data_IF_901220364548
#
_entry.id   IF_901220364548
#
_cell.length_a   1.000
_cell.length_b   1.000
_cell.length_c   1.000
_cell.angle_alpha   90.00
_cell.angle_beta   90.00
_cell.angle_gamma   90.00
#
_symmetry.space_group_name_H-M   'P 1'
#
loop_
_entity.id
_entity.type
_entity.pdbx_description
1 polymer ?
#
# COMPACT_ATOMS: atom_id res chain seq x y z
N UNK A 1 13.43 -13.81 12.56
CA UNK A 1 13.34 -12.64 11.73
C UNK A 1 13.46 -11.14 11.96
N UNK A 2 13.50 -10.97 13.68
CA UNK A 2 13.13 -9.37 13.27
C UNK A 2 14.99 -8.98 13.48
N UNK A 3 15.91 -9.57 13.14
CA UNK A 3 16.81 -8.82 13.16
C UNK A 3 18.02 -8.77 12.11
N UNK A 4 16.77 -8.41 10.83
CA UNK A 4 17.85 -8.79 9.66
C UNK A 4 17.65 -7.07 8.31
N UNK A 5 16.71 -6.11 9.29
CA UNK A 5 16.67 -4.79 8.05
C UNK A 5 17.61 -4.18 8.56
N UNK A 6 18.34 -3.84 9.82
CA UNK A 6 19.33 -3.05 9.64
C UNK A 6 19.90 -2.18 8.93
N UNK A 7 20.54 -3.08 7.98
CA UNK A 7 21.69 -2.53 7.10
C UNK A 7 20.37 -1.39 5.69
N UNK A 8 19.91 -1.97 5.49
CA UNK A 8 18.47 -1.49 4.76
C UNK A 8 18.23 -0.21 5.44
N UNK A 9 17.54 -0.43 6.63
CA UNK A 9 17.29 0.33 7.25
C UNK A 9 18.59 1.69 7.69
N UNK A 10 19.41 1.30 7.87
CA UNK A 10 20.67 2.35 7.82
C UNK A 10 20.71 3.37 6.46
N UNK A 11 20.78 2.58 5.52
CA UNK A 11 20.60 3.30 3.87
C UNK A 11 19.56 4.21 4.00
N UNK A 12 18.43 3.53 4.10
CA UNK A 12 16.92 4.38 4.31
C UNK A 12 17.31 5.47 5.29
N UNK A 13 17.46 5.25 6.16
CA UNK A 13 17.88 6.68 7.49
C UNK A 13 19.08 7.30 6.97
N UNK A 14 20.37 6.96 6.79
CA UNK A 14 21.65 7.48 6.12
C UNK A 14 20.84 8.75 4.66
N UNK A 15 19.85 8.33 3.96
CA UNK A 15 19.07 8.90 2.88
C UNK A 15 18.50 10.26 3.29
N UNK A 16 17.55 9.27 4.16
CA UNK A 16 16.32 10.32 5.00
C UNK A 16 17.25 11.44 5.51
N UNK A 17 18.19 11.32 6.55
CA UNK A 17 18.84 12.29 6.99
C UNK A 17 19.67 13.31 6.34
N UNK A 18 20.20 13.00 4.93
CA UNK A 18 20.47 13.59 3.95
C UNK A 18 19.42 14.83 3.39
N UNK A 19 18.53 14.11 3.40
CA UNK A 19 17.46 15.04 2.92
C UNK A 19 16.62 16.03 3.17
N UNK A 20 16.96 15.69 4.72
CA UNK A 20 16.56 17.08 5.69
C UNK A 20 17.68 18.31 5.75
N UNK A 21 18.54 18.79 4.49
CA UNK A 21 19.16 19.44 4.00
C UNK A 21 18.86 19.86 2.60
N UNK A 22 18.03 19.05 2.01
CA UNK A 22 17.40 19.00 0.69
C UNK A 22 16.02 20.51 0.49
N UNK A 23 16.30 21.26 -0.52
CA UNK A 23 14.89 21.90 -0.30
C UNK A 23 13.68 21.48 -0.50
N UNK A 24 12.93 21.77 -0.52
CA UNK A 24 11.32 21.04 -0.21
C UNK A 24 11.07 20.95 -1.59
N UNK A 25 11.62 22.03 -2.80
CA UNK A 25 11.37 21.76 -4.27
C UNK A 25 12.37 20.72 -4.60
N UNK A 26 13.26 20.12 -4.18
CA UNK A 26 14.07 19.02 -4.65
C UNK A 26 13.55 17.60 -4.14
N UNK A 27 12.75 17.90 -3.21
CA UNK A 27 12.23 16.27 -2.37
C UNK A 27 11.44 15.50 -3.40
N UNK A 28 10.66 16.36 -4.24
CA UNK A 28 9.85 15.00 -5.57
C UNK A 28 10.82 15.53 -6.41
N UNK A 29 10.71 14.67 -7.55
CA UNK A 29 10.63 15.09 -9.24
C UNK A 29 9.35 14.55 -9.24
N UNK A 30 9.09 14.67 -10.70
CA UNK A 30 7.91 14.01 -11.46
C UNK A 30 8.17 13.33 -12.94
N UNK A 31 7.44 12.11 -12.94
CA UNK A 31 7.67 11.48 -13.74
C UNK A 31 6.05 10.84 -14.44
N UNK A 32 6.02 11.05 -15.32
CA UNK A 32 4.79 10.85 -16.22
C UNK A 32 3.39 12.18 -15.99
N UNK A 33 3.83 12.97 -15.36
CA UNK A 33 3.22 13.81 -14.33
C UNK A 33 2.48 13.66 -12.81
N UNK A 34 3.33 12.58 -12.53
CA UNK A 34 3.19 12.28 -10.93
C UNK A 34 4.20 12.44 -10.19
N UNK A 35 4.46 13.03 -9.27
CA UNK A 35 4.96 13.33 -8.18
C UNK A 35 5.82 11.89 -7.40
N UNK A 36 7.03 12.32 -7.13
CA UNK A 36 7.83 10.98 -6.81
C UNK A 36 9.11 11.16 -5.22
N UNK A 37 9.13 10.78 -4.60
CA UNK A 37 10.14 11.16 -3.53
C UNK A 37 11.22 10.75 -3.83
N UNK A 38 12.28 12.06 -4.51
CA UNK A 38 13.69 11.84 -4.87
C UNK A 38 14.71 11.08 -3.98
N UNK A 39 14.60 11.04 -2.91
CA UNK A 39 15.58 9.94 -1.82
C UNK A 39 15.20 8.95 -2.11
N UNK A 40 14.35 8.01 -2.86
CA UNK A 40 13.28 6.65 -3.21
C UNK A 40 13.71 6.29 -4.36
N UNK A 41 13.59 7.17 -5.09
CA UNK A 41 13.31 6.71 -6.84
C UNK A 41 14.07 7.68 -7.84
N UNK A 42 14.22 7.82 -9.01
CA UNK A 42 14.49 8.56 -9.89
C UNK A 42 13.92 8.47 -11.17
N UNK A 43 13.99 9.16 -12.08
CA UNK A 43 13.05 9.09 -13.68
C UNK A 43 14.30 7.93 -14.35
N UNK A 44 15.10 7.51 -13.93
CA UNK A 44 15.30 6.41 -15.01
C UNK A 44 15.14 5.17 -13.64
N UNK A 45 15.31 4.58 -13.12
CA UNK A 45 14.93 4.00 -12.06
C UNK A 45 13.06 3.31 -12.88
N UNK A 46 12.34 4.40 -12.90
CA UNK A 46 10.93 4.25 -13.06
C UNK A 46 11.06 3.60 -14.74
N UNK A 47 11.78 4.32 -15.49
CA UNK A 47 12.37 3.72 -16.97
C UNK A 47 12.87 2.32 -17.13
N UNK A 48 13.46 1.89 -16.27
CA UNK A 48 14.54 0.82 -16.27
C UNK A 48 13.03 -0.10 -15.55
N UNK A 49 12.75 -0.08 -14.68
CA UNK A 49 11.36 -0.70 -14.31
C UNK A 49 10.37 -1.41 -15.27
N UNK A 50 10.36 -0.50 -16.56
CA UNK A 50 9.40 -1.03 -17.68
C UNK A 50 10.05 -2.47 -18.51
N UNK A 51 11.24 -2.86 -17.86
CA UNK A 51 12.01 -3.89 -18.49
C UNK A 51 11.96 -4.98 -17.55
N UNK A 52 11.24 -4.77 -16.37
CA UNK A 52 11.30 -5.71 -14.89
C UNK A 52 10.17 -6.90 -15.41
N UNK A 53 10.89 -8.00 -15.04
CA UNK A 53 10.03 -9.23 -15.73
C UNK A 53 9.83 -10.07 -14.29
N UNK A 54 8.37 -10.54 -14.36
CA UNK A 54 7.68 -11.04 -12.89
C UNK A 54 7.83 -12.53 -13.38
N UNK A 55 8.00 -13.51 -12.20
CA UNK A 55 8.12 -14.68 -12.09
C UNK A 55 6.60 -15.18 -12.09
N UNK A 56 6.23 -16.66 -12.40
CA UNK A 56 4.96 -16.95 -12.19
C UNK A 56 4.67 -17.12 -10.32
N UNK A 57 5.77 -17.23 -10.23
CA UNK A 57 5.27 -17.26 -8.53
C UNK A 57 5.56 -16.40 -7.61
N UNK A 58 5.90 -14.78 -8.57
CA UNK A 58 5.44 -13.81 -7.61
C UNK A 58 4.26 -13.28 -6.73
N UNK A 59 4.34 -12.77 -5.90
CA UNK A 59 3.57 -12.22 -4.79
C UNK A 59 3.03 -11.08 -5.21
N UNK A 60 2.34 -9.97 -5.83
CA UNK A 60 2.29 -8.69 -6.10
C UNK A 60 1.30 -8.11 -5.24
N UNK A 61 2.02 -7.12 -4.32
CA UNK A 61 0.74 -6.65 -3.12
C UNK A 61 1.23 -5.18 -3.90
N UNK A 62 0.02 -4.56 -4.45
CA UNK A 62 -0.51 -3.04 -5.15
C UNK A 62 -1.28 -2.74 -3.79
N UNK A 63 -1.10 -1.57 -3.74
CA UNK A 63 -2.02 -0.30 -3.07
C UNK A 63 -1.21 1.53 -2.91
N UNK A 64 -2.56 2.13 -2.98
CA UNK A 64 -1.88 3.55 -2.84
C UNK A 64 -1.07 4.00 -1.16
N UNK A 65 -0.33 4.85 -1.41
CA UNK A 65 -0.09 4.71 0.28
C UNK A 65 -1.00 5.09 1.04
N UNK A 66 0.05 4.71 2.66
CA UNK A 66 -0.79 4.57 3.57
C UNK A 66 -2.07 4.10 3.54
N UNK A 67 -2.22 3.37 2.76
CA UNK A 67 -3.72 2.14 2.89
C UNK A 67 -3.55 0.89 3.86
N UNK A 68 -2.00 0.77 4.70
CA UNK A 68 -1.83 -0.24 5.27
C UNK A 68 -0.74 -1.39 4.76
N UNK A 69 -0.51 -1.34 3.45
CA UNK A 69 0.51 -1.76 2.56
C UNK A 69 1.91 -2.36 3.58
N UNK A 70 2.20 -1.82 4.36
CA UNK A 70 3.21 -2.50 5.48
C UNK A 70 2.59 -3.43 6.31
N UNK A 71 1.46 -3.30 6.60
CA UNK A 71 0.71 -4.59 7.51
C UNK A 71 0.42 -5.66 6.71
N UNK A 72 0.41 -5.72 5.74
CA UNK A 72 -0.28 -6.64 4.96
C UNK A 72 0.75 -6.96 3.88
N UNK A 73 2.21 -6.50 3.77
CA UNK A 73 3.48 -6.90 3.46
C UNK A 73 4.23 -7.87 4.79
N UNK A 74 3.83 -7.57 5.59
CA UNK A 74 4.52 -8.76 6.97
C UNK A 74 3.45 -9.83 6.96
N UNK A 75 2.19 -9.47 6.68
CA UNK A 75 1.19 -10.60 7.13
C UNK A 75 1.43 -11.66 5.85
N UNK A 76 1.55 -11.34 4.50
CA UNK A 76 1.73 -12.30 3.55
C UNK A 76 3.14 -12.65 3.86
N UNK A 77 4.68 -12.19 4.02
CA UNK A 77 5.65 -12.42 4.64
C UNK A 77 5.78 -13.71 5.34
N UNK A 78 5.11 -13.36 6.80
CA UNK A 78 4.33 -14.34 7.28
C UNK A 78 3.95 -16.12 6.98
N UNK A 79 2.73 -15.66 6.57
CA UNK A 79 1.91 -16.75 5.40
C UNK A 79 2.79 -17.60 4.81
N UNK A 80 3.74 -16.69 3.69
CA UNK A 80 4.61 -17.66 3.03
C UNK A 80 5.87 -18.28 3.67
N UNK A 81 6.16 -17.63 4.20
CA UNK A 81 7.40 -18.55 5.79
C UNK A 81 6.97 -19.72 6.21
N UNK A 82 5.92 -19.51 6.69
CA UNK A 82 5.20 -20.18 7.47
C UNK A 82 4.38 -21.66 6.39
N UNK A 83 4.30 -21.47 5.28
CA UNK A 83 3.90 -21.91 4.33
C UNK A 83 5.12 -22.79 3.49
N UNK A 84 5.91 -22.09 3.24
CA UNK A 84 7.13 -22.82 2.75
C UNK A 84 8.19 -23.88 3.33
N UNK A 85 8.59 -23.56 4.87
CA UNK A 85 8.88 -24.11 5.73
C UNK A 85 10.67 -24.57 5.36
N UNK A 86 10.81 -23.32 5.28
CA UNK A 86 12.36 -22.89 4.81
C UNK A 86 13.33 -23.56 5.72
N UNK A 87 14.22 -24.26 5.43
CA UNK A 87 15.42 -24.62 6.26
C UNK A 87 16.17 -23.38 6.70
N UNK A 88 17.13 -23.64 7.70
CA UNK A 88 17.76 -22.47 7.86
C UNK A 88 18.79 -21.99 7.26
N UNK A 89 19.77 -22.94 6.04
CA UNK A 89 20.14 -22.46 4.98
C UNK A 89 19.73 -21.79 4.43
N UNK A 90 18.39 -22.01 4.03
CA UNK A 90 17.69 -20.91 2.70
C UNK A 90 17.44 -19.74 3.14
N UNK A 91 17.12 -19.91 4.43
CA UNK A 91 16.58 -18.74 5.40
C UNK A 91 17.75 -17.58 5.25
N UNK A 92 18.88 -18.23 5.34
CA UNK A 92 20.23 -17.22 5.79
C UNK A 92 20.55 -17.11 3.70
N UNK A 93 19.80 -17.90 2.99
CA UNK A 93 20.49 -17.00 1.74
C UNK A 93 19.24 -16.15 1.12
N UNK A 94 17.82 -16.27 2.00
CA UNK A 94 17.24 -15.43 1.58
C UNK A 94 17.38 -14.06 2.21
N UNK A 95 17.95 -13.50 3.39
CA UNK A 95 18.64 -12.50 4.20
C UNK A 95 19.78 -12.15 3.67
N UNK A 96 20.98 -12.93 2.91
CA UNK A 96 21.92 -12.80 2.47
C UNK A 96 21.17 -11.60 1.03
N UNK A 97 20.58 -12.28 0.56
CA UNK A 97 20.03 -11.66 -0.90
C UNK A 97 19.20 -10.33 -0.63
N UNK A 98 18.40 -10.22 0.42
CA UNK A 98 17.69 -8.79 1.08
C UNK A 98 18.21 -7.51 1.23
N UNK A 99 19.55 -8.19 1.89
CA UNK A 99 20.49 -7.20 2.18
C UNK A 99 21.11 -6.58 1.39
N UNK A 100 21.92 -7.55 0.18
CA UNK A 100 21.96 -6.99 -1.42
C UNK A 100 21.43 -6.13 -2.10
N UNK A 101 20.01 -6.22 -1.95
CA UNK A 101 19.07 -5.57 -2.27
C UNK A 101 19.10 -3.73 -2.38
N UNK A 102 19.86 -3.55 -0.93
CA UNK A 102 20.14 -2.14 -0.36
C UNK A 102 19.04 -1.40 -0.07
N UNK A 103 17.50 -2.23 -0.54
CA UNK A 103 15.87 -1.56 -0.39
C UNK A 103 15.42 -2.55 -0.22
N UNK A 104 14.13 -1.90 0.51
CA UNK A 104 12.99 -2.65 -0.05
C UNK A 104 12.70 -3.27 -1.16
N UNK A 105 11.80 -4.46 -1.48
CA UNK A 105 11.54 -4.93 -3.01
C UNK A 105 10.20 -4.12 -2.92
N UNK A 106 10.39 -3.08 -3.38
CA UNK A 106 9.33 -2.06 -4.04
C UNK A 106 9.33 -1.59 -5.43
N UNK A 107 8.46 -1.77 -6.69
CA UNK A 107 9.10 -1.96 -7.75
C UNK A 107 9.81 -0.02 -7.98
N UNK A 108 8.83 0.61 -7.29
CA UNK A 108 9.42 2.41 -7.60
C UNK A 108 10.39 2.48 -6.83
N UNK A 109 11.32 1.75 -6.24
CA UNK A 109 12.25 1.89 -5.16
C UNK A 109 14.19 1.69 -5.65
N UNK A 110 14.69 2.60 -5.71
CA UNK A 110 16.21 1.94 -5.50
C UNK A 110 16.59 2.92 -6.47
N UNK A 111 17.60 2.80 -7.30
CA UNK A 111 18.35 2.99 -8.56
C UNK A 111 18.40 1.99 -9.67
N UNK A 112 18.42 2.17 -10.83
CA UNK A 112 18.18 1.71 -11.99
C UNK A 112 18.52 -0.02 -11.92
N UNK A 113 19.66 -0.29 -11.07
CA UNK A 113 20.37 -1.24 -11.04
C UNK A 113 19.96 -2.44 -9.67
N UNK A 114 18.59 -1.74 -9.22
CA UNK A 114 17.69 -2.39 -8.49
C UNK A 114 17.12 -3.94 -8.71
N UNK A 115 16.49 -3.38 -9.88
CA UNK A 115 15.81 -4.84 -11.00
C UNK A 115 16.68 -6.09 -10.79
N UNK A 116 18.53 -5.88 -11.35
CA UNK A 116 19.16 -6.78 -11.82
C UNK A 116 19.50 -7.26 -10.71
N UNK A 117 19.53 -6.84 -8.89
CA UNK A 117 19.08 -7.23 -7.83
C UNK A 117 18.29 -8.19 -7.35
N UNK A 118 17.23 -7.80 -7.78
CA UNK A 118 15.77 -8.23 -7.37
C UNK A 118 15.83 -9.62 -8.82
N UNK A 119 16.23 -9.67 -9.40
CA UNK A 119 17.03 -11.02 -10.11
C UNK A 119 17.76 -12.58 -9.28
N UNK A 120 18.65 -11.62 -8.03
CA UNK A 120 18.71 -12.90 -7.83
C UNK A 120 18.16 -13.02 -6.33
N UNK A 121 16.96 -12.42 -5.80
CA UNK A 121 16.30 -12.97 -5.11
C UNK A 121 15.85 -14.51 -5.01
N UNK A 122 16.00 -15.52 -4.16
CA UNK A 122 15.12 -16.72 -4.22
C UNK A 122 13.68 -16.46 -4.42
N UNK A 123 13.13 -17.46 -5.26
CA UNK A 123 11.50 -17.78 -5.11
C UNK A 123 11.15 -18.19 -4.08
N UNK A 124 9.95 -17.74 -3.68
CA UNK A 124 9.25 -16.79 -3.99
C UNK A 124 9.33 -15.48 -3.72
N UNK A 125 9.16 -14.08 -4.65
CA UNK A 125 9.59 -12.99 -4.75
C UNK A 125 8.27 -12.49 -3.81
N UNK A 126 8.18 -11.30 -2.68
CA UNK A 126 7.07 -10.77 -2.17
C UNK A 126 7.17 -9.08 -2.71
N UNK A 127 6.40 -8.69 -3.77
CA UNK A 127 6.92 -7.05 -4.26
C UNK A 127 5.64 -6.40 -3.95
N UNK A 128 6.32 -5.27 -3.75
CA UNK A 128 5.09 -3.83 -3.30
C UNK A 128 5.22 -3.30 -4.47
N UNK A 129 3.68 -2.43 -4.63
CA UNK A 129 4.08 -1.38 -5.35
C UNK A 129 3.06 -0.41 -4.77
N UNK A 130 3.28 0.81 -4.99
CA UNK A 130 2.19 2.33 -4.70
C UNK A 130 1.86 2.78 -6.40
N UNK A 131 2.55 1.94 -7.24
CA UNK A 131 2.40 2.80 -9.21
C UNK A 131 0.78 2.19 -9.75
N UNK A 132 0.04 3.22 -9.86
CA UNK A 132 -0.60 2.77 -10.68
C UNK A 132 -0.53 1.95 -12.09
N UNK A 133 -1.27 0.74 -12.52
CA UNK A 133 -1.42 0.32 -13.61
C UNK A 133 -0.34 0.62 -15.12
N UNK A 134 -0.53 1.96 -15.25
CA UNK A 134 -0.10 2.29 -16.55
C UNK A 134 1.17 2.51 -16.69
N UNK A 135 1.98 2.77 -15.51
CA UNK A 135 3.63 2.84 -14.87
C UNK A 135 4.12 1.53 -14.69
N UNK A 136 3.36 0.12 -14.79
CA UNK A 136 3.76 -1.22 -14.43
C UNK A 136 4.25 -2.04 -15.28
N UNK A 137 5.46 -2.70 -15.41
CA UNK A 137 5.85 -3.45 -16.73
C UNK A 137 4.34 -4.42 -17.44
N UNK A 138 4.05 -4.45 -18.28
CA UNK A 138 3.49 -5.33 -19.34
C UNK A 138 3.51 -6.80 -18.70
N UNK A 139 4.70 -7.15 -18.25
CA UNK A 139 4.76 -8.68 -17.67
C UNK A 139 4.05 -8.82 -16.72
N UNK A 140 3.65 -7.72 -15.69
CA UNK A 140 2.29 -7.75 -14.33
C UNK A 140 1.27 -8.57 -14.78
N UNK A 141 0.79 -7.44 -15.89
CA UNK A 141 -0.15 -7.90 -16.50
C UNK A 141 -0.48 -9.04 -17.81
N UNK A 142 0.53 -9.41 -18.11
CA UNK A 142 0.69 -10.64 -19.66
C UNK A 142 1.23 -11.97 -18.86
N UNK A 143 2.13 -11.56 -18.02
CA UNK A 143 2.39 -13.05 -16.60
C UNK A 143 1.86 -13.76 -16.37
N UNK A 144 1.91 -14.72 -15.42
CA UNK A 144 1.33 -15.51 -14.82
C UNK A 144 1.24 -15.16 -13.11
N UNK A 145 1.87 -13.98 -12.96
CA UNK A 145 1.99 -13.37 -11.17
C UNK A 145 0.50 -12.88 -11.04
N UNK A 146 0.18 -13.50 -9.42
CA UNK A 146 -0.96 -12.55 -8.95
C UNK A 146 -0.86 -11.24 -8.22
N UNK A 147 -1.81 -10.80 -8.17
CA UNK A 147 -1.75 -9.33 -7.85
C UNK A 147 -2.79 -9.41 -6.86
N UNK A 148 -2.34 -8.86 -5.25
CA UNK A 148 -3.55 -7.91 -4.71
C UNK A 148 -3.52 -7.10 -4.70
N UNK A 149 -4.70 -6.10 -4.54
CA UNK A 149 -4.93 -4.88 -4.55
C UNK A 149 -5.60 -4.44 -3.18
N UNK A 150 -5.02 -4.05 -2.42
CA UNK A 150 -5.51 -3.18 -1.15
C UNK A 150 -5.88 -1.95 -1.39
N UNK A 151 -7.19 -1.97 -0.55
CA UNK A 151 -7.88 -0.61 -0.26
C UNK A 151 -8.33 -0.01 0.63
N UNK A 152 -8.46 1.37 1.22
CA UNK A 152 -8.48 1.57 2.44
C UNK A 152 -9.71 2.89 2.12
N UNK A 153 -10.58 2.91 3.09
CA UNK A 153 -11.30 4.42 3.17
C UNK A 153 -10.54 5.56 2.55
N UNK A 154 -11.13 6.17 1.84
CA UNK A 154 -10.16 7.35 1.58
C UNK A 154 -10.11 8.50 2.73
N UNK A 155 -10.87 8.73 3.40
CA UNK A 155 -10.86 10.06 4.98
C UNK A 155 -9.96 9.22 5.87
N UNK A 156 -9.98 8.11 5.89
CA UNK A 156 -8.59 7.06 6.65
C UNK A 156 -7.69 7.31 6.08
N UNK A 157 -7.54 7.33 4.71
CA UNK A 157 -6.01 6.96 3.87
C UNK A 157 -5.67 9.10 3.74
N UNK A 158 -6.39 9.87 3.96
CA UNK A 158 -5.92 11.26 4.06
C UNK A 158 -5.65 11.34 5.46
N UNK A 159 -5.74 11.11 6.33
CA UNK A 159 -5.88 11.83 7.73
C UNK A 159 -4.62 10.88 8.10
N UNK A 160 -3.97 9.91 7.82
CA UNK A 160 -2.41 8.86 7.82
C UNK A 160 -1.77 9.04 7.26
N UNK A 161 -2.03 9.89 5.69
CA UNK A 161 -1.27 10.07 4.68
C UNK A 161 -0.93 11.92 5.09
N UNK A 162 -1.67 12.64 5.64
CA UNK A 162 -1.07 14.18 6.14
C UNK A 162 -0.17 13.96 7.34
N UNK A 163 0.10 12.92 8.25
CA UNK A 163 0.92 12.94 9.25
C UNK A 163 2.15 11.34 8.98
N UNK A 164 1.89 11.12 7.40
CA UNK A 164 3.42 10.90 7.08
C UNK A 164 4.03 11.56 6.53
N UNK A 165 3.10 12.59 5.72
CA UNK A 165 3.99 13.91 4.69
C UNK A 165 4.78 14.67 5.87
N UNK A 166 4.15 15.11 6.72
CA UNK A 166 4.27 15.87 7.96
C UNK A 166 5.61 15.79 8.97
N UNK A 167 6.04 13.81 8.97
CA UNK A 167 7.05 13.74 9.84
C UNK A 167 7.80 12.50 9.08
N UNK A 168 7.52 12.34 7.60
CA UNK A 168 8.88 12.08 6.79
C UNK A 168 9.85 13.00 6.27
N UNK A 169 11.17 12.59 6.78
CA UNK A 169 12.32 14.10 5.74
C UNK A 169 11.92 13.70 4.28
N UNK A 170 11.71 13.18 3.94
CA UNK A 170 12.11 12.85 2.13
C UNK A 170 10.60 13.07 1.61
N UNK A 171 9.79 13.77 2.44
CA UNK A 171 8.35 14.50 1.68
C UNK A 171 8.25 15.88 2.31
N UNK A 172 7.83 17.20 1.35
CA UNK A 172 7.56 18.00 1.80
C UNK A 172 6.60 18.33 2.91
N UNK A 173 6.20 19.02 3.86
CA UNK A 173 5.72 19.29 4.92
C UNK A 173 4.30 20.27 4.42
N UNK A 174 3.29 20.54 5.00
CA UNK A 174 2.26 21.04 5.14
C UNK A 174 2.23 21.68 6.10
N UNK A 175 2.11 22.60 6.54
CA UNK A 175 1.80 23.82 7.66
C UNK A 175 0.41 23.54 8.15
N UNK A 176 -0.92 23.09 6.91
CA UNK A 176 -2.68 22.95 7.68
C UNK A 176 -2.97 21.84 6.78
N UNK A 177 -3.96 21.38 7.83
CA UNK A 177 -4.53 20.25 7.28
C UNK A 177 -5.34 20.85 5.86
N UNK A 178 -5.87 22.27 6.08
CA UNK A 178 -6.76 22.54 4.40
C UNK A 178 -6.00 22.86 3.41
N UNK A 179 -4.26 23.13 3.41
CA UNK A 179 -3.56 22.81 2.57
C UNK A 179 -3.19 21.81 1.68
N UNK A 180 -3.15 20.89 2.70
CA UNK A 180 -2.46 19.68 2.13
C UNK A 180 -4.25 18.50 1.87
N UNK A 181 -4.83 19.02 2.09
CA UNK A 181 -5.92 18.30 1.39
C UNK A 181 -7.09 19.25 0.52
N UNK A 182 -6.60 20.04 0.14
CA UNK A 182 -6.66 20.10 -1.28
C UNK A 182 -5.64 19.79 -2.09
N UNK A 183 -4.53 19.62 -1.69
CA UNK A 183 -3.51 19.15 -2.57
C UNK A 183 -3.98 16.96 -2.43
N UNK A 184 -4.29 17.07 -1.42
CA UNK A 184 -4.39 15.42 -1.46
C UNK A 184 -6.03 15.29 -2.48
N UNK A 185 -7.15 16.10 -2.90
CA UNK A 185 -8.05 16.06 -3.56
C UNK A 185 -7.46 16.57 -4.94
N UNK A 186 -6.64 17.10 -5.44
CA UNK A 186 -6.03 17.44 -6.56
C UNK A 186 -5.09 16.49 -7.39
N UNK A 187 -4.81 15.76 -6.45
CA UNK A 187 -3.91 14.52 -6.79
C UNK A 187 -2.43 15.30 -6.74
N UNK A 188 -2.19 16.59 -6.10
CA UNK A 188 -1.07 17.25 -5.94
C UNK A 188 -0.07 16.57 -4.76
N UNK A 189 -0.05 15.28 -4.95
CA UNK A 189 1.24 14.72 -3.53
C UNK A 189 1.71 13.80 -3.90
N UNK A 190 2.83 13.03 -3.88
CA UNK A 190 3.63 12.54 -4.23
C UNK A 190 2.74 11.07 -4.30
N UNK A 191 3.11 9.88 -5.60
CA UNK A 191 2.25 8.88 -5.71
C UNK A 191 0.83 9.67 -6.63
N UNK A 192 0.86 10.76 -6.73
CA UNK A 192 -0.19 11.19 -7.51
C UNK A 192 -1.69 11.08 -6.85
N UNK A 193 -2.84 11.30 -7.86
CA UNK A 193 -4.08 11.14 -7.14
C UNK A 193 -4.74 9.81 -6.83
N UNK A 194 -5.26 9.45 -5.36
CA UNK A 194 -5.59 8.18 -4.49
C UNK A 194 -6.86 8.02 -5.70
N UNK A 195 -7.70 8.77 -6.31
CA UNK A 195 -8.99 8.52 -6.25
C UNK A 195 -8.71 8.33 -8.36
N UNK A 196 -7.72 8.31 -8.85
CA UNK A 196 -7.15 7.36 -10.15
C UNK A 196 -6.22 6.76 -10.18
N UNK A 197 -5.71 6.44 -9.18
CA UNK A 197 -5.14 5.31 -8.53
C UNK A 197 -6.07 4.10 -8.71
N UNK A 198 -7.25 4.36 -7.71
CA UNK A 198 -8.32 3.69 -7.73
C UNK A 198 -9.07 3.02 -9.00
N UNK A 199 -9.54 4.21 -9.88
CA UNK A 199 -9.72 4.26 -11.04
C UNK A 199 -9.23 3.33 -12.18
N UNK A 200 -8.25 3.23 -11.85
CA UNK A 200 -7.18 3.04 -13.09
C UNK A 200 -7.02 1.39 -12.54
N UNK A 201 -6.70 0.87 -11.53
CA UNK A 201 -6.52 -0.46 -11.03
C UNK A 201 -8.21 -1.08 -10.86
N UNK A 202 -9.14 -0.17 -10.76
CA UNK A 202 -10.65 -0.74 -11.55
C UNK A 202 -10.76 -1.60 -12.27
N UNK A 203 -10.07 -1.33 -13.45
CA UNK A 203 -10.28 -1.63 -14.69
C UNK A 203 -9.62 -3.10 -15.20
N UNK A 204 -8.85 -3.74 -13.55
CA UNK A 204 -8.82 -5.29 -13.71
C UNK A 204 -9.41 -5.85 -12.52
N UNK A 205 -10.48 -5.47 -12.18
CA UNK A 205 -11.27 -5.67 -10.77
C UNK A 205 -11.42 -7.05 -11.19
N UNK A 206 -12.24 -7.55 -12.10
CA UNK A 206 -12.63 -8.83 -13.00
C UNK A 206 -10.95 -9.47 -13.68
N UNK A 207 -10.36 -9.40 -13.18
CA UNK A 207 -9.10 -9.89 -14.02
C UNK A 207 -8.64 -11.18 -13.33
N UNK A 208 -8.88 -12.91 -13.67
CA UNK A 208 -8.98 -13.55 -12.74
C UNK A 208 -7.57 -13.96 -11.87
N UNK A 209 -6.58 -12.69 -12.25
CA UNK A 209 -4.88 -13.13 -11.45
C UNK A 209 -5.13 -12.11 -10.66
N UNK A 210 -6.18 -11.16 -10.31
CA UNK A 210 -6.40 -9.90 -9.36
C UNK A 210 -7.19 -10.27 -8.51
N UNK A 211 -6.97 -10.01 -6.95
CA UNK A 211 -7.87 -10.07 -5.87
C UNK A 211 -8.07 -8.50 -5.13
N UNK A 212 -9.11 -7.92 -4.73
CA UNK A 212 -8.87 -6.90 -4.02
C UNK A 212 -9.51 -7.18 -2.78
N UNK A 213 -8.66 -6.45 -1.67
CA UNK A 213 -9.35 -6.52 0.00
C UNK A 213 -8.81 -5.32 0.41
N UNK A 214 -9.90 -4.72 1.57
CA UNK A 214 -9.77 -3.91 2.32
C UNK A 214 -9.44 -3.81 3.19
N UNK A 215 -8.56 -3.16 3.83
CA UNK A 215 -7.64 -2.51 4.95
C UNK A 215 -8.80 -2.86 5.99
N UNK A 216 -10.35 -2.50 5.79
CA UNK A 216 -11.14 -2.76 6.80
C UNK A 216 -11.42 -3.81 7.40
N UNK A 217 -11.75 -5.05 5.74
CA UNK A 217 -11.80 -6.60 5.87
C UNK A 217 -11.03 -7.40 7.09
N UNK A 218 -9.69 -6.62 6.24
CA UNK A 218 -8.14 -7.16 7.06
C UNK A 218 -8.65 -7.06 8.54
N UNK A 219 -8.78 -5.96 8.91
CA UNK A 219 -8.68 -5.51 10.16
C UNK A 219 -9.99 -5.90 11.05
N UNK A 220 -11.20 -6.00 10.61
CA UNK A 220 -12.39 -6.85 11.19
C UNK A 220 -12.18 -7.81 11.72
N UNK A 221 -11.94 -8.90 10.31
CA UNK A 221 -11.11 -10.18 10.44
C UNK A 221 -9.99 -10.87 9.78
N UNK A 222 -8.97 -10.41 10.64
CA UNK A 222 -7.85 -10.82 10.39
C UNK A 222 -7.60 -12.24 9.73
N UNK A 223 -8.07 -13.01 10.76
CA UNK A 223 -8.00 -14.76 10.75
C UNK A 223 -8.39 -15.13 9.14
N UNK A 224 -9.60 -14.74 8.75
CA UNK A 224 -10.62 -14.97 7.83
C UNK A 224 -9.83 -14.06 6.33
N UNK A 225 -9.35 -13.05 6.59
CA UNK A 225 -8.81 -12.21 5.77
C UNK A 225 -7.11 -12.87 5.14
N UNK A 226 -6.78 -13.43 6.02
CA UNK A 226 -4.98 -14.44 5.25
C UNK A 226 -5.57 -15.50 4.94
N UNK A 227 -6.51 -16.20 5.64
CA UNK A 227 -7.18 -17.27 4.45
C UNK A 227 -7.99 -16.75 2.90
N UNK A 228 -8.13 -15.66 2.58
CA UNK A 228 -8.40 -15.29 1.82
C UNK A 228 -7.22 -14.85 1.07
N UNK A 229 -6.15 -14.59 1.34
CA UNK A 229 -4.81 -14.43 1.16
C UNK A 229 -3.76 -15.48 0.45
N UNK A 230 -4.48 -16.73 1.36
CA UNK A 230 -3.54 -18.12 1.34
C UNK A 230 -4.16 -18.84 0.08
N UNK A 231 -5.37 -18.90 -0.06
CA UNK A 231 -6.59 -19.47 -0.90
C UNK A 231 -6.05 -18.82 -2.50
N UNK A 232 -5.74 -17.12 -2.70
CA UNK A 232 -5.56 -16.75 -3.68
C UNK A 232 -4.25 -17.35 -4.28
N UNK A 233 -3.27 -16.94 -3.51
CA UNK A 233 -1.65 -16.88 -3.67
C UNK A 233 -1.31 -18.64 -3.65
N UNK A 234 -2.01 -19.78 -3.34
CA UNK A 234 -2.09 -20.81 -3.20
C UNK A 234 -1.10 -21.19 -2.04
N UNK A 235 -1.21 -20.84 -0.98
CA UNK A 235 -0.49 -21.15 0.26
C UNK A 235 -1.38 -22.17 1.37
N UNK A 236 -0.89 -22.66 2.27
CA UNK A 236 -1.47 -24.34 3.03
C UNK A 236 -0.68 -24.14 4.10
N UNK A 237 -2.22 -23.35 4.92
CA UNK A 237 -1.81 -23.27 6.17
C UNK A 237 -2.61 -23.81 7.07
N UNK A 238 -2.07 -23.82 8.61
CA UNK A 238 -3.68 -24.80 9.38
C UNK A 238 -4.21 -23.13 9.94
N UNK A 239 -5.68 -23.87 10.67
CA UNK A 239 -6.06 -22.56 11.52
C UNK A 239 -5.69 -22.12 12.83
N UNK A 240 -4.49 -22.63 13.43
CA UNK A 240 -3.41 -22.93 14.31
C UNK A 240 -2.38 -21.63 14.23
N UNK A 241 -1.52 -21.90 12.90
CA UNK A 241 -1.11 -21.22 12.19
C UNK A 241 -1.74 -19.76 11.98
N UNK A 242 -2.42 -19.83 11.10
CA UNK A 242 -3.73 -18.39 11.02
C UNK A 242 -3.45 -17.79 12.26
N UNK A 243 -3.52 -18.16 13.53
CA UNK A 243 -4.44 -17.58 14.57
C UNK A 243 -2.98 -17.21 14.96
N UNK A 244 -2.01 -17.83 14.97
CA UNK A 244 -0.31 -17.31 15.65
C UNK A 244 0.25 -16.43 14.55
N UNK A 245 -0.22 -16.15 13.21
CA UNK A 245 0.49 -14.83 12.46
C UNK A 245 -0.63 -14.16 12.57
N UNK A 246 -1.82 -13.83 12.72
CA UNK A 246 -2.62 -12.51 13.18
C UNK A 246 -2.18 -12.39 14.44
N UNK A 247 -1.71 -13.03 15.50
CA UNK A 247 -1.40 -12.28 16.65
C UNK A 247 -0.05 -11.80 16.47
N UNK A 248 0.95 -12.10 16.14
CA UNK A 248 2.21 -11.65 15.94
C UNK A 248 2.36 -10.76 14.66
N UNK A 249 1.12 -10.74 13.83
CA UNK A 249 1.03 -9.42 12.86
C UNK A 249 0.47 -8.01 13.49
N UNK A 250 -0.42 -8.46 14.62
CA UNK A 250 -1.63 -7.40 15.27
C UNK A 250 -0.82 -6.18 15.21
N UNK A 251 -1.49 -5.23 15.13
CA UNK A 251 -0.66 -3.58 15.37
C UNK A 251 -0.36 -3.29 16.40
N UNK A 252 -0.22 -4.06 17.91
CA UNK A 252 0.83 -3.69 19.32
C UNK A 252 1.45 -4.61 18.62
N UNK A 253 1.93 -5.99 18.20
CA UNK A 253 2.78 -6.32 17.97
C UNK A 253 3.79 -5.56 16.45
N UNK A 254 3.65 -5.37 15.74
CA UNK A 254 3.98 -4.66 14.86
C UNK A 254 4.24 -2.99 15.09
N UNK A 255 3.37 -2.44 15.79
CA UNK A 255 4.21 -1.02 16.56
C UNK A 255 5.28 -1.39 17.41
N UNK A 256 5.49 -2.19 18.15
CA UNK A 256 6.50 -2.96 19.30
C UNK A 256 7.81 -3.18 18.35
N UNK A 257 7.53 -3.99 17.21
CA UNK A 257 8.53 -4.57 16.36
C UNK A 257 9.23 -3.49 15.42
N UNK A 258 8.23 -2.25 15.32
CA UNK A 258 8.76 -1.42 14.11
C UNK A 258 9.84 -0.82 14.15
N UNK A 259 10.64 -0.25 15.67
CA UNK A 259 11.55 0.04 15.75
C UNK A 259 13.02 -1.05 15.19
N UNK A 260 12.77 -1.85 15.49
CA UNK A 260 13.21 -2.90 14.73
C UNK A 260 13.72 -3.56 12.73
N UNK A 261 12.79 -2.78 12.59
CA UNK A 261 12.18 -3.06 11.61
C UNK A 261 12.21 -2.02 10.08
N UNK A 262 11.70 -0.84 10.63
CA UNK A 262 11.79 0.85 9.89
C UNK A 262 13.08 1.70 10.94
N UNK A 263 13.86 1.23 11.71
CA UNK A 263 14.30 2.23 12.92
C UNK A 263 13.82 3.66 13.08
N UNK A 264 14.35 4.77 13.27
CA UNK A 264 13.56 5.85 13.92
C UNK A 264 12.48 6.36 13.52
N UNK A 265 12.02 5.51 11.74
CA UNK A 265 10.60 5.76 11.59
C UNK A 265 9.60 4.96 11.69
N UNK A 266 9.68 4.03 12.49
CA UNK A 266 8.67 2.69 12.91
C UNK A 266 7.85 3.64 13.33
N UNK A 267 7.92 4.67 14.34
CA UNK A 267 6.28 5.18 15.05
C UNK A 267 5.58 6.16 13.84
N UNK A 268 6.37 6.59 12.90
CA UNK A 268 5.52 7.53 11.53
C UNK A 268 5.33 6.07 10.58
N UNK A 269 5.54 5.08 10.42
CA UNK A 269 4.63 4.04 9.73
C UNK A 269 3.45 3.87 10.68
N UNK A 270 3.94 3.31 11.52
CA UNK A 270 2.62 2.57 12.76
C UNK A 270 1.99 3.39 13.74
N UNK A 271 1.07 4.47 12.51
CA UNK A 271 0.35 5.40 13.88
C UNK A 271 -1.28 4.64 14.26
N UNK A 272 -1.87 5.07 15.35
CA UNK A 272 -3.11 4.46 15.82
C UNK A 272 -3.98 5.05 14.64
N UNK A 273 -5.24 4.30 14.12
CA UNK A 273 -6.13 4.58 13.23
C UNK A 273 -6.85 5.78 14.47
N UNK A 274 -7.40 6.63 14.29
CA UNK A 274 -8.17 7.95 15.34
C UNK A 274 -9.61 7.66 14.13
N UNK A 275 -10.66 7.36 15.23
CA UNK A 275 -11.61 7.21 14.51
C UNK A 275 -12.48 8.87 14.48
N UNK A 276 -13.82 8.58 13.44
CA UNK A 276 -14.43 9.72 13.12
C UNK A 276 -14.54 11.05 14.06
N UNK A 277 -15.15 9.98 15.38
CA UNK A 277 -15.56 10.36 16.43
C UNK A 277 -14.89 11.13 17.45
N UNK A 278 -13.51 11.17 16.82
CA UNK A 278 -12.61 11.35 18.18
C UNK A 278 -11.64 12.81 16.98
N UNK A 279 -12.48 13.08 15.96
CA UNK A 279 -12.17 14.11 15.22
C UNK A 279 -12.58 15.56 16.17
N UNK A 280 -13.40 15.42 17.08
CA UNK A 280 -13.97 17.11 17.38
C UNK A 280 -12.74 17.04 18.56
N UNK A 281 -12.00 16.28 19.11
CA UNK A 281 -10.88 16.53 19.88
C UNK A 281 -9.48 17.03 19.34
N UNK A 282 -9.27 17.28 17.81
CA UNK A 282 -8.63 17.86 17.33
C UNK A 282 -8.76 18.84 16.49
N UNK A 283 -9.95 19.71 16.76
CA UNK A 283 -10.87 20.62 16.00
C UNK A 283 -11.35 20.30 14.99
N UNK A 284 -11.45 19.28 14.26
CA UNK A 284 -12.18 19.34 13.25
C UNK A 284 -13.73 19.36 13.42
N UNK A 285 -14.63 20.36 12.66
CA UNK A 285 -16.14 20.34 12.34
C UNK A 285 -17.05 19.29 12.64
N UNK A 286 -17.26 18.56 13.48
CA UNK A 286 -18.19 17.20 13.71
C UNK A 286 -19.50 17.52 12.46
N UNK A 287 -19.58 18.66 12.47
CA UNK A 287 -21.28 18.24 11.18
C UNK A 287 -20.46 18.74 9.62
N UNK A 288 -20.40 18.15 9.05
CA UNK A 288 -20.41 18.43 7.18
C UNK A 288 -21.68 19.23 6.77
N UNK A 289 -21.66 20.63 5.80
CA UNK A 289 -22.20 21.37 5.80
C UNK A 289 -24.00 21.11 5.54
N UNK A 290 -24.75 21.66 6.86
CA UNK A 290 -26.32 21.07 6.36
C UNK A 290 -26.46 21.06 4.83
N UNK A 291 -26.64 20.33 4.47
CA UNK A 291 -27.89 19.82 2.98
C UNK A 291 -29.03 20.57 3.46
N UNK A 292 -29.57 21.56 2.60
CA UNK A 292 -30.94 22.05 2.91
C UNK A 292 -31.54 20.87 2.13
N UNK A 293 -32.83 21.52 3.56
CA UNK A 293 -34.16 20.08 3.22
C UNK A 293 -34.67 20.19 1.76
N UNK A 294 -35.00 18.91 0.86
CA UNK A 294 -35.88 18.69 -0.21
C UNK A 294 -36.82 18.93 -0.23
N UNK A 295 -37.55 19.46 -1.31
CA UNK A 295 -39.01 19.23 -1.72
C UNK A 295 -38.79 18.44 -2.43
N UNK A 296 -39.78 17.46 -2.39
CA UNK A 296 -40.41 16.00 -3.22
C UNK A 296 -41.45 16.47 -4.36
N UNK A 297 -41.10 16.24 -5.69
CA UNK A 297 -42.50 15.93 -6.56
C UNK A 297 -41.93 14.67 -6.86
N UNK A 298 -43.35 13.82 -6.86
CA UNK A 298 -43.73 12.60 -7.29
C UNK A 298 -43.48 12.34 -9.08
N UNK A 299 -42.93 11.35 -9.50
CA UNK A 299 -43.49 10.95 -11.13
C UNK A 299 -43.43 9.63 -10.83
N UNK A 300 -44.47 8.69 -11.17
CA UNK A 300 -44.88 7.09 -10.99
C UNK A 300 -44.05 6.15 -11.70
N UNK A 301 -43.57 4.80 -11.50
CA UNK A 301 -43.51 3.94 -12.09
C UNK A 301 -44.25 3.57 -13.69
N UNK A 302 -42.72 2.94 -14.30
CA UNK A 302 -42.91 1.71 -15.12
C UNK A 302 -42.29 0.43 -15.44
N UNK A 303 -42.43 -0.94 -15.29
CA UNK A 303 -42.10 -2.07 -15.04
C UNK A 303 -41.42 -2.70 -15.86
N UNK A 304 -39.89 -3.09 -16.10
CA UNK A 304 -39.67 -4.41 -16.49
C UNK A 304 -38.47 -4.89 -15.78
N UNK A 305 -38.77 -6.30 -15.53
CA UNK A 305 -37.76 -7.45 -15.30
C UNK A 305 -35.96 -7.45 -14.81
N UNK A 306 -36.60 -8.16 -14.25
CA UNK A 306 -35.50 -8.49 -13.09
C UNK A 306 -34.05 -9.54 -14.20
N UNK A 307 -33.11 -9.54 -13.74
CA UNK A 307 -31.56 -10.30 -14.31
C UNK A 307 -31.00 -9.96 -13.08
N UNK A 308 -30.46 -11.05 -12.03
CA UNK A 308 -29.83 -11.59 -11.30
C UNK A 308 -28.31 -11.03 -11.41
N UNK A 309 -27.94 -10.06 -10.60
CA UNK A 309 -26.53 -9.35 -10.22
C UNK A 309 -25.91 -10.05 -9.13
N UNK A 310 -24.66 -10.71 -9.45
CA UNK A 310 -23.72 -11.25 -8.97
C UNK A 310 -22.86 -9.81 -7.96
N UNK A 311 -22.46 -9.95 -7.13
CA UNK A 311 -21.50 -9.76 -6.48
C UNK A 311 -21.15 -8.09 -6.76
N UNK A 312 -21.61 -7.32 -6.40
CA UNK A 312 -21.48 -5.90 -6.35
C UNK A 312 -20.98 -5.12 -5.17
N UNK A 313 -19.54 -5.22 -5.53
CA UNK A 313 -18.81 -4.47 -4.55
C UNK A 313 -19.62 -3.12 -3.57
N UNK A 314 -19.34 -3.22 -2.69
CA UNK A 314 -19.70 -2.72 -1.55
C UNK A 314 -19.03 -0.84 -1.53
N UNK A 315 -18.08 -0.82 -1.97
CA UNK A 315 -17.37 1.00 -2.24
C UNK A 315 -18.20 1.38 -3.07
N UNK A 316 -19.00 1.11 -4.24
CA UNK A 316 -19.68 1.60 -5.31
C UNK A 316 -20.75 2.35 -4.92
N UNK A 317 -21.30 1.68 -3.62
CA UNK A 317 -22.53 2.43 -2.94
C UNK A 317 -22.61 3.77 -2.39
N UNK A 318 -21.35 4.66 -2.51
CA UNK A 318 -21.27 5.89 -1.74
C UNK A 318 -21.72 6.83 -3.26
N UNK A 319 -22.33 7.01 -3.52
CA UNK A 319 -22.41 8.21 -4.52
C UNK A 319 -21.64 9.50 -4.18
N UNK A 320 -20.39 9.31 -4.65
CA UNK A 320 -19.63 10.60 -5.01
C UNK A 320 -20.21 11.59 -6.20
N UNK A 321 -21.01 12.33 -5.62
CA UNK A 321 -21.30 13.62 -6.47
C UNK A 321 -20.18 14.66 -6.09
N UNK A 322 -19.63 14.59 -7.29
CA UNK A 322 -18.37 15.58 -6.94
C UNK A 322 -19.28 17.17 -7.14
N UNK A 323 -18.92 18.67 -6.63
CA UNK A 323 -19.95 19.24 -7.14
C UNK A 323 -19.14 20.12 -7.99
#
# INVERSE_FOLDING_TARGET
MSRNRERVIEVVENSFSENEKTSPEDLLFSYDGILYPAALSSPETLEALKSFETRSNDVILAGYPKTGTNWLEEMVREIESTDAKYTEEEMKERINAEKELQMFPRLEFGDPGVFERMKKLPSRRIILTHLSPHLLPPSLFQGKAKILLLLRNPKDTAVSYYHFYNNMPVLPSFATWDEYFAAFMSGKLAWGSYFDHLMEWNRYIDHERMMMISYEELKENPVLGMKKIAAFFGFSLSEEEFSRIAKKTSFQAMKEKSKETHGKFGDILFRKVVFPQDLAHYGFPVNGPSQPRTSTTHLNSTTTTAIPASNSCMVCKTSFTVP
#
